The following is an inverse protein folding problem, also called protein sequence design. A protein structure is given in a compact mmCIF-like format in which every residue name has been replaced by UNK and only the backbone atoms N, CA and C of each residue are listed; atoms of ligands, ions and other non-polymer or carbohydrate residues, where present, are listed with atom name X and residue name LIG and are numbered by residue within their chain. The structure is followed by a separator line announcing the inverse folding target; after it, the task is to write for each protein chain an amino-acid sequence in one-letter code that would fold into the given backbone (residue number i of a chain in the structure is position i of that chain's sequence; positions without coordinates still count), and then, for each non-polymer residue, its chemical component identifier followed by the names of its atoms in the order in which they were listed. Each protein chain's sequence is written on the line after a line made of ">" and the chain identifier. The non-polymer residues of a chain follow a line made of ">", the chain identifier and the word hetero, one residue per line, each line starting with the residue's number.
data_IF_003572782389
#
_entry.id   IF_003572782389
#
_cell.length_a   1.000
_cell.length_b   1.000
_cell.length_c   1.000
_cell.angle_alpha   90.00
_cell.angle_beta   90.00
_cell.angle_gamma   90.00
#
_symmetry.space_group_name_H-M   'P 1'
#
loop_
_entity.id
_entity.type
_entity.pdbx_description
1 polymer ?
#
# COMPACT_ATOMS: atom_id res chain seq x y z
N UNK A 1 -16.46 -1.06 -5.67
CA UNK A 1 -15.54 -0.48 -4.71
C UNK A 1 -16.07 -0.66 -3.04
N UNK A 2 -17.57 -0.22 -3.19
CA UNK A 2 -18.13 -0.39 -2.01
C UNK A 2 -18.46 -1.97 -1.43
N UNK A 3 -18.57 -2.73 -2.35
CA UNK A 3 -19.28 -4.57 -2.15
C UNK A 3 -17.57 -4.95 -1.37
N UNK A 4 -16.50 -4.48 -2.57
CA UNK A 4 -14.71 -5.17 -2.68
C UNK A 4 -14.74 -4.52 -0.52
N UNK A 5 -15.02 -3.23 -0.26
CA UNK A 5 -14.65 -2.72 1.18
C UNK A 5 -15.32 -3.90 2.15
N UNK A 6 -16.76 -3.82 1.59
CA UNK A 6 -17.46 -4.73 2.29
C UNK A 6 -17.24 -5.76 2.62
N UNK A 7 -16.42 -6.87 1.35
CA UNK A 7 -16.23 -8.26 1.62
C UNK A 7 -15.00 -8.52 2.12
N UNK A 8 -13.94 -7.34 2.07
CA UNK A 8 -13.01 -7.16 3.17
C UNK A 8 -13.28 -7.16 4.78
N UNK A 9 -13.93 -6.40 4.93
CA UNK A 9 -14.27 -6.54 6.41
C UNK A 9 -14.94 -7.35 7.00
N UNK A 10 -16.22 -7.67 5.97
CA UNK A 10 -17.12 -8.96 6.71
C UNK A 10 -16.29 -10.26 6.75
N UNK A 11 -15.30 -10.39 5.62
CA UNK A 11 -14.30 -12.00 6.12
C UNK A 11 -13.64 -11.92 7.13
N UNK A 12 -12.77 -10.85 7.72
CA UNK A 12 -12.85 -11.34 9.31
C UNK A 12 -13.47 -10.95 10.36
N UNK A 13 -14.86 -10.59 9.74
CA UNK A 13 -16.02 -10.46 10.71
C UNK A 13 -17.00 -11.67 10.85
N UNK A 14 -16.64 -12.79 10.24
CA UNK A 14 -17.10 -14.06 9.92
C UNK A 14 -17.25 -14.59 11.07
N UNK A 15 -17.99 -15.60 11.42
CA UNK A 15 -18.20 -16.40 13.18
C UNK A 15 -17.25 -17.25 12.90
N UNK A 16 -16.97 -17.92 11.58
CA UNK A 16 -15.82 -19.52 11.24
C UNK A 16 -14.76 -18.83 10.37
N UNK A 17 -13.85 -19.93 10.06
CA UNK A 17 -13.03 -20.06 8.91
C UNK A 17 -11.59 -19.14 9.17
N UNK A 18 -11.05 -19.00 7.86
CA UNK A 18 -9.67 -18.81 8.03
C UNK A 18 -9.15 -16.89 8.65
N UNK A 19 -10.63 -16.33 7.79
CA UNK A 19 -11.07 -15.00 8.34
C UNK A 19 -10.99 -14.72 9.82
N UNK A 20 -11.77 -15.19 10.31
CA UNK A 20 -12.06 -15.42 11.60
C UNK A 20 -10.76 -15.80 13.01
N UNK A 21 -10.28 -16.76 12.23
CA UNK A 21 -9.50 -17.13 12.81
C UNK A 21 -7.93 -15.95 12.69
N UNK A 22 -7.59 -15.82 11.36
CA UNK A 22 -6.62 -14.70 11.34
C UNK A 22 -6.84 -13.46 12.06
N UNK A 23 -8.23 -13.18 12.86
CA UNK A 23 -8.80 -12.31 13.27
C UNK A 23 -8.65 -12.49 15.25
N UNK A 24 -8.59 -13.50 15.21
CA UNK A 24 -8.71 -14.03 16.58
C UNK A 24 -7.05 -13.71 17.14
N UNK A 25 -5.94 -14.28 16.53
CA UNK A 25 -4.75 -13.77 16.01
C UNK A 25 -4.38 -12.77 16.06
N UNK A 26 -5.00 -11.22 15.93
CA UNK A 26 -4.76 -10.29 14.90
C UNK A 26 -4.62 -9.29 16.81
N UNK A 27 -3.35 -8.70 16.10
CA UNK A 27 -2.59 -7.81 17.95
C UNK A 27 -2.11 -9.02 18.80
N UNK A 28 -1.81 -9.70 18.95
CA UNK A 28 -1.39 -10.53 19.47
C UNK A 28 -0.13 -10.27 19.30
N UNK A 29 0.77 -9.90 20.58
CA UNK A 29 2.20 -9.76 20.67
C UNK A 29 3.10 -10.81 21.08
N UNK A 30 4.27 -11.02 20.22
CA UNK A 30 5.28 -11.97 20.50
C UNK A 30 6.50 -11.38 20.05
N UNK A 31 7.43 -12.22 20.65
CA UNK A 31 8.78 -11.04 20.45
C UNK A 31 9.13 -9.84 19.99
N UNK A 32 8.79 -8.82 20.60
CA UNK A 32 7.91 -7.45 20.22
C UNK A 32 7.28 -7.06 18.96
N UNK A 33 7.26 -7.83 18.50
CA UNK A 33 6.36 -7.73 16.77
C UNK A 33 4.81 -8.18 17.34
N UNK A 34 3.93 -7.05 16.64
CA UNK A 34 2.47 -7.28 16.81
C UNK A 34 1.56 -8.21 15.41
N UNK A 35 1.32 -8.94 15.63
CA UNK A 35 0.75 -9.68 14.73
C UNK A 35 -0.77 -8.94 13.64
N UNK A 36 -0.40 -8.94 12.71
CA UNK A 36 -1.46 -8.02 11.77
C UNK A 36 -2.55 -8.99 11.06
N UNK A 37 -2.23 -10.76 10.53
CA UNK A 37 -2.74 -11.29 9.88
C UNK A 37 -1.93 -12.07 8.74
N UNK A 38 -2.30 -12.72 8.03
CA UNK A 38 -1.67 -13.45 6.71
C UNK A 38 -0.81 -13.57 7.14
N UNK A 39 0.05 -13.87 7.94
CA UNK A 39 1.37 -14.00 8.34
C UNK A 39 1.94 -13.13 8.36
N UNK A 40 1.79 -11.97 8.26
CA UNK A 40 2.56 -10.48 8.44
C UNK A 40 2.30 -9.74 10.14
N UNK A 41 3.64 -9.52 10.36
CA UNK A 41 3.81 -8.76 12.01
C UNK A 41 4.60 -7.46 11.13
N UNK A 42 4.59 -6.59 12.33
CA UNK A 42 5.57 -5.65 12.64
C UNK A 42 5.92 -4.97 13.58
N UNK A 43 6.78 -4.62 14.20
CA UNK A 43 7.42 -3.95 15.17
C UNK A 43 6.66 -3.28 16.53
N UNK A 44 6.00 -3.49 17.95
CA UNK A 44 5.27 -3.25 18.29
C UNK A 44 5.43 -1.11 18.41
N UNK A 45 6.89 -0.71 18.59
CA UNK A 45 6.92 0.60 18.60
C UNK A 45 6.70 1.03 17.30
N UNK A 46 7.13 0.70 16.18
CA UNK A 46 6.79 1.12 14.64
C UNK A 46 5.24 1.28 14.66
N UNK A 47 4.07 0.23 14.83
CA UNK A 47 2.75 -0.32 15.09
C UNK A 47 2.18 1.15 15.43
N UNK A 48 2.86 1.65 17.28
CA UNK A 48 2.37 2.28 17.83
C UNK A 48 2.48 3.93 17.20
N UNK A 49 3.81 4.05 15.97
CA UNK A 49 3.84 5.28 15.70
C UNK A 49 3.00 5.62 14.15
N UNK A 50 3.04 4.54 13.37
CA UNK A 50 2.07 4.07 12.64
C UNK A 50 0.60 4.56 12.93
N UNK A 51 0.03 4.41 14.07
CA UNK A 51 -1.58 4.46 14.72
C UNK A 51 -1.62 5.95 15.32
N UNK A 52 -1.01 6.79 15.67
CA UNK A 52 -0.56 7.93 15.80
C UNK A 52 -1.11 8.67 14.18
N UNK A 53 -0.78 8.48 13.12
CA UNK A 53 -0.86 9.28 11.94
C UNK A 53 -2.19 9.41 11.04
N UNK A 54 -2.12 10.69 10.26
CA UNK A 54 -3.13 10.29 9.79
C UNK A 54 -3.27 9.63 9.22
N UNK A 55 -5.35 9.50 8.55
CA UNK A 55 -5.05 8.41 7.87
C UNK A 55 -4.88 7.61 6.40
N UNK A 56 -4.67 8.91 5.66
CA UNK A 56 -3.77 8.21 4.21
C UNK A 56 -1.96 7.87 4.84
N UNK A 57 -1.69 8.65 5.24
CA UNK A 57 -0.33 7.92 5.95
C UNK A 57 -0.50 6.69 6.44
N UNK A 58 -1.60 6.58 7.40
CA UNK A 58 -1.44 5.00 8.36
C UNK A 58 -1.56 3.88 7.26
N UNK A 59 -2.58 4.78 6.21
CA UNK A 59 -3.30 3.65 4.95
C UNK A 59 -1.27 2.81 4.45
N UNK A 60 -0.94 4.28 3.90
CA UNK A 60 0.56 3.71 3.44
C UNK A 60 1.66 3.01 3.96
N UNK A 61 1.60 3.59 5.03
CA UNK A 61 2.82 2.82 5.92
C UNK A 61 2.69 1.49 6.17
N UNK A 62 1.06 1.20 6.29
CA UNK A 62 0.51 -0.52 6.56
C UNK A 62 0.84 -1.24 5.33
N UNK A 63 0.56 -0.71 4.09
CA UNK A 63 1.18 -1.29 2.88
C UNK A 63 2.57 -1.64 2.78
N UNK A 64 3.39 -0.61 3.34
CA UNK A 64 4.63 -0.70 2.89
C UNK A 64 4.93 -2.05 3.62
N UNK A 65 4.56 -2.23 5.16
CA UNK A 65 4.99 -3.52 5.52
C UNK A 65 4.08 -4.76 5.35
N UNK A 66 2.87 -5.07 4.51
CA UNK A 66 2.87 -5.46 3.96
C UNK A 66 3.47 -6.07 2.75
N UNK A 67 3.97 -5.45 1.78
CA UNK A 67 4.86 -5.52 0.50
C UNK A 67 6.24 -5.63 0.24
N UNK A 68 6.74 -4.73 1.67
CA UNK A 68 7.71 -3.97 1.22
C UNK A 68 8.01 -2.73 0.13
N UNK A 69 8.58 -2.04 0.37
CA UNK A 69 8.89 -0.66 -0.66
C UNK A 69 9.10 -1.21 -2.28
N UNK A 70 9.71 -2.25 -2.55
CA UNK A 70 10.18 -2.78 -3.83
C UNK A 70 9.26 -3.22 -4.43
N UNK A 71 8.33 -4.10 -3.85
CA UNK A 71 7.43 -5.05 -4.25
C UNK A 71 6.10 -4.38 -4.22
N UNK A 72 5.70 -3.38 -3.28
CA UNK A 72 4.86 -2.33 -3.41
C UNK A 72 4.74 -1.48 -4.39
N UNK A 73 6.05 -0.63 -5.23
CA UNK A 73 6.24 -0.23 -6.08
C UNK A 73 5.75 -0.94 -7.53
N UNK A 74 5.93 -2.11 -7.19
CA UNK A 74 5.86 -2.97 -8.66
C UNK A 74 4.56 -3.85 -8.21
N UNK A 75 3.43 -3.56 -7.62
CA UNK A 75 2.06 -4.02 -7.78
C UNK A 75 1.08 -3.07 -8.44
N UNK A 76 -0.03 -3.66 -9.06
CA UNK A 76 -1.07 -2.83 -9.56
C UNK A 76 -2.14 -3.40 -9.58
N UNK A 77 -3.42 -2.93 -9.12
CA UNK A 77 -4.44 -3.85 -9.10
C UNK A 77 -5.37 -3.77 -10.36
N UNK A 78 -4.77 -3.49 -11.90
CA UNK A 78 -5.24 -4.35 -12.59
C UNK A 78 -3.61 -3.96 -13.66
N UNK A 79 -3.74 -5.27 -14.77
CA UNK A 79 -2.40 -5.00 -15.49
C UNK A 79 -2.97 -4.81 -16.78
N UNK A 80 -2.85 -3.50 -17.75
CA UNK A 80 -2.75 -3.95 -19.08
C UNK A 80 -1.86 -4.31 -19.69
N UNK A 81 -1.91 -4.10 -21.00
CA UNK A 81 -0.75 -4.83 -21.82
C UNK A 81 0.80 -3.71 -22.34
N UNK A 82 0.18 -2.26 -22.34
CA UNK A 82 1.00 -1.01 -22.00
C UNK A 82 1.46 -1.05 -20.69
N UNK A 83 1.51 -1.93 -19.54
CA UNK A 83 2.31 -2.12 -18.53
C UNK A 83 2.97 -3.06 -18.40
N UNK A 84 3.22 -3.86 -19.66
CA UNK A 84 4.05 -4.80 -19.48
C UNK A 84 5.42 -4.80 -20.26
N UNK A 85 6.40 -5.10 -19.92
CA UNK A 85 7.86 -5.04 -20.90
C UNK A 85 8.06 -3.75 -20.80
N UNK A 86 8.55 -2.75 -19.54
CA UNK A 86 9.60 -1.83 -20.14
C UNK A 86 10.84 -2.40 -19.97
N UNK A 87 11.46 -2.21 -20.70
CA UNK A 87 13.14 -2.22 -20.66
C UNK A 87 13.75 -1.55 -19.53
N UNK A 88 14.30 -2.35 -18.72
CA UNK A 88 15.04 -2.18 -17.74
C UNK A 88 14.29 -1.64 -16.50
N UNK A 89 13.28 -2.64 -16.12
CA UNK A 89 12.33 -2.13 -14.99
C UNK A 89 12.05 -3.75 -14.36
N UNK A 90 12.02 -3.72 -13.29
CA UNK A 90 11.37 -4.27 -12.97
C UNK A 90 9.71 -4.89 -13.10
N UNK A 91 9.08 -6.24 -13.25
CA UNK A 91 7.86 -6.66 -13.77
C UNK A 91 6.68 -6.07 -13.04
N UNK A 92 5.38 -5.70 -13.48
CA UNK A 92 4.44 -5.28 -12.56
C UNK A 92 4.16 -6.79 -12.39
N UNK A 93 3.79 -6.64 -11.11
CA UNK A 93 2.40 -7.94 -10.73
C UNK A 93 0.78 -6.98 -10.11
N UNK A 94 -0.44 -8.12 -10.61
CA UNK A 94 -1.10 -7.88 -9.39
C UNK A 94 -1.55 -7.86 -8.07
N UNK A 95 -1.96 -6.91 -7.60
CA UNK A 95 -2.06 -6.81 -6.33
C UNK A 95 -2.68 -7.94 -5.31
N UNK A 96 -1.99 -8.70 -4.34
CA UNK A 96 -2.24 -9.83 -3.54
C UNK A 96 -3.85 -9.73 -3.18
N UNK A 97 -4.78 -10.56 -3.47
CA UNK A 97 -6.33 -10.25 -2.83
C UNK A 97 -6.42 -10.01 -1.17
N UNK A 98 -5.58 -11.04 -0.46
CA UNK A 98 -5.77 -11.95 0.85
C UNK A 98 -5.24 -10.16 1.69
N UNK A 99 -3.73 -10.19 1.06
CA UNK A 99 -3.09 -8.67 2.09
C UNK A 99 -3.86 -7.24 1.09
N UNK A 100 -4.46 -7.31 0.17
CA UNK A 100 -5.49 -5.91 -0.11
C UNK A 100 -6.61 -5.84 0.65
N UNK A 101 -7.45 -7.19 1.12
CA UNK A 101 -8.23 -7.66 2.21
C UNK A 101 -7.94 -7.12 3.39
N UNK A 102 -7.05 -7.52 4.41
CA UNK A 102 -6.12 -7.70 4.89
C UNK A 102 -5.42 -5.94 5.41
N UNK A 103 -5.28 -5.12 4.38
CA UNK A 103 -4.63 -3.79 4.37
C UNK A 103 -6.23 -3.06 4.93
N UNK A 104 -7.35 -3.47 3.74
CA UNK A 104 -8.56 -2.39 4.03
C UNK A 104 -9.29 -3.10 5.52
N UNK A 105 -8.97 -4.05 5.55
CA UNK A 105 -9.88 -4.12 6.93
C UNK A 105 -9.17 -3.62 8.36
N UNK A 106 -7.63 -3.78 8.24
CA UNK A 106 -6.45 -3.13 9.47
C UNK A 106 -7.35 -1.12 8.93
N UNK A 107 -7.33 -0.79 7.97
CA UNK A 107 -7.45 0.39 7.50
C UNK A 107 -9.08 0.90 8.41
N UNK A 108 -9.57 -0.19 8.21
CA UNK A 108 -11.39 0.11 8.78
C UNK A 108 -11.56 0.76 10.26
N UNK A 109 -10.50 -0.71 10.91
CA UNK A 109 -10.22 -0.90 12.50
C UNK A 109 -9.56 0.44 12.96
N UNK A 110 -8.64 0.70 12.26
CA UNK A 110 -8.22 2.14 12.97
C UNK A 110 -9.18 2.84 12.39
N UNK A 111 -9.98 3.36 11.37
CA UNK A 111 -10.76 4.43 11.10
C UNK A 111 -12.00 4.32 12.49
N UNK A 112 -12.05 3.22 12.41
CA UNK A 112 -13.41 2.88 13.52
C UNK A 112 -13.24 3.66 14.57
N UNK A 113 -12.12 3.39 15.27
CA UNK A 113 -11.23 3.77 16.31
C UNK A 113 -11.16 5.25 16.61
N UNK A 114 -10.77 6.15 15.33
CA UNK A 114 -10.90 7.20 15.33
C UNK A 114 -12.05 8.08 15.84
N UNK A 115 -11.71 8.67 16.97
CA UNK A 115 -13.04 9.24 17.36
C UNK A 115 -13.60 10.59 16.99
N UNK A 116 -12.33 11.45 16.48
CA UNK A 116 -12.59 12.49 15.55
C UNK A 116 -12.79 12.73 14.15
N UNK A 117 -13.04 11.90 13.85
CA UNK A 117 -13.59 11.53 12.37
C UNK A 117 -14.92 11.10 12.31
N UNK A 118 -16.41 11.49 11.83
CA UNK A 118 -17.81 11.29 11.25
C UNK A 118 -17.94 10.12 10.77
N UNK A 119 -19.02 9.64 10.51
CA UNK A 119 -18.82 8.56 9.42
C UNK A 119 -18.82 8.42 8.59
N UNK A 120 -19.63 9.91 7.76
CA UNK A 120 -19.22 10.39 6.18
C UNK A 120 -17.72 10.37 6.21
N UNK A 121 -16.74 10.61 6.83
CA UNK A 121 -15.58 11.10 6.51
C UNK A 121 -14.79 9.59 6.71
N UNK A 122 -15.30 8.67 7.48
CA UNK A 122 -14.62 7.07 7.50
C UNK A 122 -14.96 6.72 5.96
N UNK A 123 -16.51 6.97 5.59
CA UNK A 123 -16.58 6.32 4.42
C UNK A 123 -15.35 6.56 3.45
N UNK A 124 -15.36 8.16 3.20
CA UNK A 124 -14.83 8.44 2.36
C UNK A 124 -13.20 8.26 1.99
N UNK A 125 -12.85 8.10 3.25
CA UNK A 125 -11.38 7.34 3.59
C UNK A 125 -11.36 5.68 2.72
N UNK A 126 -12.64 5.48 3.17
CA UNK A 126 -12.16 3.76 2.75
C UNK A 126 -12.51 3.53 1.27
N UNK A 127 -13.59 4.48 0.49
CA UNK A 127 -13.80 4.61 -0.81
C UNK A 127 -12.38 4.87 -1.37
N UNK A 128 -11.85 5.99 -0.48
CA UNK A 128 -10.86 6.49 -1.30
C UNK A 128 -9.07 5.67 -1.63
N UNK A 129 -9.46 4.77 -0.82
CA UNK A 129 -7.86 4.02 -0.04
C UNK A 129 -7.14 3.20 -1.70
N UNK A 130 -7.88 2.68 -2.36
CA UNK A 130 -7.24 2.26 -3.87
C UNK A 130 -6.87 3.67 -4.75
N UNK A 131 -7.35 4.69 -4.45
CA UNK A 131 -6.83 5.95 -4.89
C UNK A 131 -5.40 6.62 -4.99
N UNK A 132 -5.52 6.41 -3.32
CA UNK A 132 -4.28 6.72 -2.38
C UNK A 132 -3.31 5.54 -2.45
N UNK A 133 -3.27 4.33 -2.43
CA UNK A 133 -2.36 3.21 -2.29
C UNK A 133 -1.91 3.42 -4.12
N UNK A 134 -2.55 3.71 -5.17
CA UNK A 134 -2.56 3.88 -6.54
C UNK A 134 -1.51 4.92 -6.61
N UNK A 135 -1.39 5.76 -6.24
CA UNK A 135 -0.43 7.49 -6.27
C UNK A 135 0.62 6.90 -5.89
N UNK A 136 0.79 6.71 -4.08
CA UNK A 136 1.60 6.15 -3.78
C UNK A 136 2.43 5.21 -4.68
N UNK A 137 2.40 4.22 -5.19
CA UNK A 137 2.74 3.11 -6.25
C UNK A 137 3.59 4.04 -7.47
N UNK A 138 2.64 4.80 -7.73
CA UNK A 138 3.05 5.68 -8.71
C UNK A 138 4.27 6.37 -8.97
N UNK A 139 4.38 6.62 -7.65
CA UNK A 139 5.37 7.98 -6.88
C UNK A 139 6.56 6.82 -6.72
N UNK A 140 6.54 6.14 -6.24
CA UNK A 140 7.90 5.12 -5.74
C UNK A 140 8.62 4.76 -7.21
N UNK A 141 7.52 4.34 -8.26
CA UNK A 141 7.87 3.70 -9.51
C UNK A 141 9.13 5.22 -9.81
N UNK A 142 8.63 6.34 -9.95
CA UNK A 142 9.04 7.44 -10.14
C UNK A 142 10.27 7.94 -9.64
N UNK A 143 10.63 7.52 -8.46
CA UNK A 143 11.58 7.65 -7.61
C UNK A 143 12.77 6.50 -7.86
N UNK A 144 12.19 5.58 -7.75
CA UNK A 144 13.32 4.04 -8.10
C UNK A 144 13.68 4.38 -9.94
N UNK A 145 12.87 4.75 -10.54
CA UNK A 145 13.44 5.54 -11.90
C UNK A 145 14.49 6.33 -11.87
N UNK A 146 14.60 7.59 -11.43
CA UNK A 146 14.99 8.56 -10.95
C UNK A 146 16.68 8.17 -10.35
N UNK A 147 16.60 7.08 -9.89
CA UNK A 147 17.33 6.72 -9.17
C UNK A 147 18.34 5.50 -9.78
N UNK A 148 17.77 4.88 -10.74
CA UNK A 148 18.82 4.20 -11.44
C UNK A 148 19.07 5.30 -13.11
N UNK A 149 18.40 6.61 -13.37
CA UNK A 149 18.70 6.88 -14.00
C UNK A 149 20.06 8.20 -13.73
N UNK A 150 21.59 7.55 -14.22
CA UNK A 150 22.71 8.35 -13.59
C UNK A 150 22.43 9.76 -13.93
N UNK A 151 23.00 11.18 -13.41
CA UNK A 151 22.71 12.40 -13.42
C UNK A 151 22.90 12.90 -14.48
N UNK A 152 24.46 11.87 -14.89
CA UNK A 152 25.25 12.34 -16.36
C UNK A 152 24.41 12.26 -17.47
N UNK A 153 23.34 11.38 -18.07
CA UNK A 153 22.71 11.09 -19.21
C UNK A 153 21.83 12.49 -19.25
N UNK A 154 21.41 12.73 -17.78
CA UNK A 154 20.52 14.34 -18.33
C UNK A 154 20.99 15.47 -18.42
N UNK A 155 22.41 15.58 -18.14
CA UNK A 155 23.36 16.23 -18.39
C UNK A 155 23.98 16.40 -20.32
N UNK A 156 23.98 15.49 -20.57
CA UNK A 156 23.88 14.85 -21.86
C UNK A 156 23.08 15.47 -23.15
N UNK A 157 22.27 15.07 -22.15
CA UNK A 157 20.78 15.09 -23.08
C UNK A 157 20.31 16.73 -23.49
N UNK A 158 20.84 17.49 -22.58
CA UNK A 158 20.56 18.99 -22.01
C UNK A 158 21.54 19.50 -23.00
N UNK A 159 23.18 19.09 -22.89
CA UNK A 159 24.27 19.77 -23.87
C UNK A 159 23.89 19.81 -25.55
N UNK A 160 23.35 18.08 -25.74
CA UNK A 160 23.19 17.97 -26.89
C UNK A 160 22.12 18.82 -28.00
N UNK A 161 20.61 19.17 -27.15
CA UNK A 161 19.78 20.11 -27.05
C UNK A 161 20.50 21.91 -27.65
N UNK A 162 21.10 21.86 -27.12
CA UNK A 162 22.43 23.40 -27.38
C UNK A 162 22.96 23.38 -28.38
N UNK A 163 23.53 22.07 -28.65
CA UNK A 163 24.69 22.22 -29.67
C UNK A 163 23.80 21.87 -31.38
N UNK A 164 22.63 21.68 -31.45
CA UNK A 164 21.66 21.72 -32.69
C UNK A 164 21.20 23.22 -33.21
N UNK A 165 21.55 23.85 -32.62
CA UNK A 165 21.40 25.78 -33.29
C UNK A 165 22.54 26.06 -33.66
N UNK A 166 23.38 25.56 -34.87
CA UNK A 166 24.51 25.95 -35.71
C UNK A 166 23.79 25.93 -36.87
#
# INVERSE_FOLDING_TARGET
>A
MKDFILNCVNYYKAKEGHGFDERQKRYTIENDEIYLGENKSVQVLEWEMINLERPPIFLVQSALHLWDITEFANRAFEIHDDMKNIPGRLPIKLIERNLLRLLISLYHDYLKRNRCLDHESKASYLLKATYTLRNKMRILRSQEKKARTPRNAQNARRRLSYNSIE
#
